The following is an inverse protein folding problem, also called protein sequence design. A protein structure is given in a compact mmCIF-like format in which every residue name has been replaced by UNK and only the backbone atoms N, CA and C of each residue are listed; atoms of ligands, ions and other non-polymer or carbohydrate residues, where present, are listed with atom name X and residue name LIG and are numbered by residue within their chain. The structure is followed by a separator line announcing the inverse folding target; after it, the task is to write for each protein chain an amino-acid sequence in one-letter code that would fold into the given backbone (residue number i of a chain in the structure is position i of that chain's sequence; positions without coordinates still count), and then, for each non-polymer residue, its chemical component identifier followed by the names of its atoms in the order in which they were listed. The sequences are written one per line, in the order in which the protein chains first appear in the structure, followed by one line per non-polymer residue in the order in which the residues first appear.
data_IF_879783519202
#
_entry.id   IF_879783519202
#
_cell.length_a   1.000
_cell.length_b   1.000
_cell.length_c   1.000
_cell.angle_alpha   90.00
_cell.angle_beta   90.00
_cell.angle_gamma   90.00
#
_symmetry.space_group_name_H-M   'P 1'
#
loop_
_entity.id
_entity.type
_entity.pdbx_description
1 polymer ?
#
# COMPACT_ATOMS: atom_id res chain seq x y z
N UNK A 1 0.47 13.52 17.24
CA UNK A 1 0.24 13.24 15.86
C UNK A 1 -0.79 12.49 15.74
N UNK A 2 -2.07 12.77 15.07
CA UNK A 2 -3.13 11.50 15.07
C UNK A 2 -2.97 11.25 13.61
N UNK A 3 -3.99 10.22 13.67
CA UNK A 3 -3.93 9.26 11.96
C UNK A 3 -4.88 9.59 11.73
N UNK A 4 -6.20 10.73 12.04
CA UNK A 4 -7.57 10.73 11.48
C UNK A 4 -7.15 10.97 10.00
N UNK A 5 -6.28 11.57 9.45
CA UNK A 5 -6.06 12.12 7.54
C UNK A 5 -5.65 11.00 7.36
N UNK A 6 -4.86 9.73 7.72
CA UNK A 6 -4.48 8.61 7.17
C UNK A 6 -5.64 7.44 7.35
N UNK A 7 -6.29 7.38 8.18
CA UNK A 7 -7.05 6.47 8.65
C UNK A 7 -8.24 7.18 7.20
N UNK A 8 -8.67 8.29 7.06
CA UNK A 8 -9.57 8.79 5.89
C UNK A 8 -9.01 8.37 4.65
N UNK A 9 -7.73 8.39 4.04
CA UNK A 9 -6.99 7.60 3.05
C UNK A 9 -6.94 6.44 2.77
N UNK A 10 -6.99 5.89 3.73
CA UNK A 10 -7.48 4.33 4.13
C UNK A 10 -8.55 3.62 3.71
N UNK A 11 -9.88 4.58 4.20
CA UNK A 11 -11.13 4.09 4.09
C UNK A 11 -11.57 4.57 2.89
N UNK A 12 -11.04 5.12 2.12
CA UNK A 12 -11.22 5.74 0.58
C UNK A 12 -10.68 4.46 -0.46
N UNK A 13 -9.20 4.32 -0.24
CA UNK A 13 -9.00 3.04 -0.94
C UNK A 13 -9.63 1.48 -0.65
N UNK A 14 -10.20 1.27 0.76
CA UNK A 14 -10.57 0.10 0.90
C UNK A 14 -12.58 -0.04 0.46
N UNK A 15 -12.37 1.27 0.25
CA UNK A 15 -14.40 1.22 -0.60
C UNK A 15 -13.82 1.06 -1.71
N UNK A 16 -13.14 1.61 -2.45
CA UNK A 16 -12.68 1.62 -3.81
C UNK A 16 -12.43 0.06 -4.10
N UNK A 17 -11.87 -0.47 -3.35
CA UNK A 17 -11.35 -2.17 -3.31
C UNK A 17 -12.48 -3.21 -2.83
N UNK A 18 -13.65 -2.97 -2.23
CA UNK A 18 -15.04 -3.38 -1.79
C UNK A 18 -15.96 -2.93 -2.73
N UNK A 19 -15.62 -1.94 -3.74
CA UNK A 19 -16.28 -1.56 -4.91
C UNK A 19 -16.28 -2.59 -6.08
N UNK A 20 -15.43 -3.05 -5.92
CA UNK A 20 -14.43 -4.16 -7.32
C UNK A 20 -14.88 -3.94 -8.73
N UNK A 21 -15.24 -4.79 -9.35
CA UNK A 21 -15.21 -4.65 -10.93
C UNK A 21 -14.14 -3.73 -12.02
N UNK A 22 -13.02 -4.24 -11.20
CA UNK A 22 -11.63 -4.01 -12.19
C UNK A 22 -11.74 -4.51 -13.21
N UNK A 23 -11.53 -4.20 -13.91
CA UNK A 23 -10.86 -4.71 -15.58
C UNK A 23 -9.26 -4.97 -15.35
N UNK A 24 -8.62 -5.80 -16.52
CA UNK A 24 -7.31 -6.17 -16.46
C UNK A 24 -6.76 -4.85 -16.89
N UNK A 25 -5.31 -4.70 -16.13
CA UNK A 25 -4.66 -3.53 -16.36
C UNK A 25 -3.92 -3.40 -17.79
N UNK A 26 -3.89 -2.04 -18.09
CA UNK A 26 -3.29 -1.83 -19.19
C UNK A 26 -1.27 -2.53 -19.78
N UNK A 27 -0.56 -2.52 -20.52
CA UNK A 27 0.35 -3.22 -20.53
C UNK A 27 1.29 -2.25 -19.62
N UNK A 28 2.25 -3.11 -18.68
CA UNK A 28 3.04 -2.24 -17.84
C UNK A 28 2.74 -2.16 -16.75
N UNK A 29 0.90 -1.26 -16.59
CA UNK A 29 0.45 -1.38 -15.47
C UNK A 29 0.07 -2.11 -14.46
N UNK A 30 0.07 -1.99 -13.01
CA UNK A 30 -0.31 -3.04 -11.86
C UNK A 30 -1.85 -3.32 -12.08
N UNK A 31 -2.20 -4.86 -11.76
CA UNK A 31 -3.39 -5.08 -11.43
C UNK A 31 -4.04 -4.74 -9.57
N UNK A 32 -5.01 -4.94 -10.18
CA UNK A 32 -5.70 -4.51 -8.47
C UNK A 32 -5.13 -5.38 -7.36
N UNK A 33 -4.76 -6.52 -7.45
CA UNK A 33 -3.95 -7.44 -6.95
C UNK A 33 -2.79 -7.21 -6.25
N UNK A 34 -2.55 -6.67 -7.77
CA UNK A 34 -0.88 -5.90 -7.27
C UNK A 34 -0.59 -4.68 -6.39
N UNK A 35 -1.41 -3.99 -7.04
CA UNK A 35 -1.48 -2.59 -6.17
C UNK A 35 -2.12 -2.66 -4.67
N UNK A 36 -2.96 -3.26 -4.06
CA UNK A 36 -3.43 -3.91 -2.70
C UNK A 36 -2.26 -4.57 -1.91
N UNK A 37 -1.59 -5.69 -2.85
CA UNK A 37 -0.46 -6.30 -2.19
C UNK A 37 0.98 -5.49 -1.87
N UNK A 38 1.15 -4.47 -2.68
CA UNK A 38 2.10 -3.28 -2.28
C UNK A 38 1.53 -2.51 -1.53
N UNK A 39 0.50 -2.32 -1.48
CA UNK A 39 -0.18 -1.37 0.03
C UNK A 39 0.35 -2.10 1.54
N UNK A 40 0.03 -3.46 1.27
CA UNK A 40 -0.12 -4.53 2.80
C UNK A 40 1.19 -4.66 2.88
N UNK A 41 2.61 -4.69 1.69
CA UNK A 41 3.82 -4.80 1.79
C UNK A 41 4.35 -3.45 2.39
N UNK A 42 3.89 -2.40 2.09
CA UNK A 42 4.45 -1.08 2.61
C UNK A 42 3.87 -0.68 3.82
N UNK A 43 2.44 -1.05 4.36
CA UNK A 43 2.06 -0.84 5.30
C UNK A 43 2.98 -1.53 6.49
N UNK A 44 3.22 -2.77 6.20
CA UNK A 44 3.85 -3.90 7.12
C UNK A 44 5.43 -2.93 7.58
N UNK A 45 6.00 -2.48 6.46
CA UNK A 45 7.25 -1.80 6.75
C UNK A 45 7.49 -0.63 7.11
N UNK A 46 6.37 0.50 7.08
CA UNK A 46 5.80 1.29 8.17
C UNK A 46 5.65 1.30 9.30
N UNK A 47 4.59 0.03 9.04
CA UNK A 47 4.50 -0.35 10.79
C UNK A 47 5.81 -1.00 11.73
N UNK A 48 6.76 -1.44 10.83
CA UNK A 48 8.19 -1.54 11.17
C UNK A 48 9.17 -0.61 11.66
N UNK A 49 9.06 0.36 10.61
CA UNK A 49 9.45 1.77 10.84
C UNK A 49 8.99 2.54 12.22
N UNK A 50 8.02 2.32 12.45
CA UNK A 50 6.95 3.17 13.14
C UNK A 50 7.26 2.27 14.89
N UNK A 51 7.32 1.28 14.87
CA UNK A 51 7.69 0.60 16.27
C UNK A 51 8.99 0.84 16.72
N UNK A 52 10.17 1.03 15.76
CA UNK A 52 11.71 0.83 15.60
C UNK A 52 11.85 2.53 16.39
N UNK A 53 10.99 3.44 16.02
CA UNK A 53 10.91 5.04 16.01
C UNK A 53 10.25 5.15 17.98
N UNK A 54 8.80 3.93 17.87
CA UNK A 54 8.99 4.02 19.41
C UNK A 54 9.74 3.33 20.29
N UNK A 55 10.60 2.49 20.08
CA UNK A 55 11.43 2.20 20.48
C UNK A 55 12.97 2.84 20.95
N UNK A 56 13.30 3.93 20.44
CA UNK A 56 14.23 4.69 20.13
C UNK A 56 15.43 3.93 19.70
N UNK A 57 15.03 2.72 18.50
CA UNK A 57 15.82 2.11 17.61
C UNK A 57 16.11 2.91 16.71
N UNK A 58 17.25 2.77 16.13
CA UNK A 58 17.82 3.11 14.60
C UNK A 58 16.89 2.71 13.76
N UNK A 59 15.99 3.31 12.23
CA UNK A 59 15.56 2.48 11.70
C UNK A 59 15.90 3.22 9.96
N UNK A 60 16.11 2.91 8.75
CA UNK A 60 16.01 3.43 7.53
C UNK A 60 15.01 2.86 6.70
N UNK A 61 13.80 3.65 6.48
CA UNK A 61 12.78 3.16 5.53
C UNK A 61 13.14 3.19 4.18
N UNK A 62 12.87 2.17 3.30
CA UNK A 62 13.62 1.81 1.92
C UNK A 62 11.93 1.76 1.42
N UNK A 63 11.10 2.57 0.70
CA UNK A 63 10.06 2.77 0.14
C UNK A 63 10.06 1.31 -0.75
N UNK A 64 8.81 0.71 -0.96
CA UNK A 64 8.82 -1.12 -1.50
C UNK A 64 8.21 -0.32 -2.91
N UNK A 65 8.11 0.80 -3.77
CA UNK A 65 7.86 0.73 -4.93
C UNK A 65 9.01 -0.25 -5.88
N UNK A 66 10.44 0.06 -5.22
CA UNK A 66 11.25 -1.02 -5.91
C UNK A 66 10.93 -2.50 -5.90
N UNK A 67 9.96 -3.06 -4.92
CA UNK A 67 9.43 -4.62 -5.37
C UNK A 67 9.21 -5.02 -6.36
N UNK A 68 9.61 -5.49 -7.40
CA UNK A 68 9.94 -6.10 -8.64
C UNK A 68 8.63 -6.85 -8.64
N UNK A 69 7.89 -6.75 -9.86
CA UNK A 69 6.27 -7.42 -10.16
C UNK A 69 6.79 -8.70 -9.73
N UNK A 70 7.89 -10.07 -9.58
CA UNK A 70 7.87 -10.92 -9.18
C UNK A 70 7.37 -11.03 -8.22
N UNK A 71 7.87 -10.23 -7.00
CA UNK A 71 7.46 -10.31 -5.62
C UNK A 71 6.29 -9.95 -5.54
N UNK A 72 5.36 -8.85 -5.59
CA UNK A 72 4.20 -8.79 -5.87
C UNK A 72 3.25 -9.86 -6.35
N UNK A 73 3.16 -10.53 -7.65
CA UNK A 73 2.60 -11.80 -7.95
C UNK A 73 2.96 -13.06 -6.97
N UNK A 74 3.91 -13.38 -6.27
CA UNK A 74 4.50 -13.75 -5.07
C UNK A 74 3.56 -13.82 -4.04
N UNK A 75 3.02 -12.19 -3.64
CA UNK A 75 2.43 -11.97 -2.76
C UNK A 75 0.75 -12.32 -2.93
N UNK A 76 0.28 -12.35 -4.52
CA UNK A 76 -1.17 -12.75 -4.60
C UNK A 76 -1.19 -14.05 -4.81
N UNK A 77 -0.13 -14.59 -5.03
CA UNK A 77 -0.56 -15.91 -4.70
C UNK A 77 -0.56 -16.47 -3.72
N UNK A 78 0.31 -16.01 -2.81
CA UNK A 78 -0.25 -16.53 -1.50
C UNK A 78 -1.64 -16.45 -0.70
N UNK A 79 -2.31 -15.61 -1.15
CA UNK A 79 -3.64 -15.08 -0.40
C UNK A 79 -4.49 -15.36 -1.98
N UNK A 80 -4.36 -16.28 -3.27
CA UNK A 80 -5.25 -16.40 -4.15
C UNK A 80 -5.73 -18.16 -3.80
N UNK A 81 -5.05 -18.58 -2.92
CA UNK A 81 -5.45 -20.15 -1.80
C UNK A 81 -4.90 -20.20 -0.91
N UNK A 82 -6.53 -20.23 0.25
CA UNK A 82 -5.96 -21.29 1.41
C UNK A 82 -5.48 -22.52 1.49
N UNK A 83 -5.67 -23.64 0.68
CA UNK A 83 -5.69 -24.49 0.20
C UNK A 83 -5.30 -25.22 -1.12
N UNK A 84 -4.53 -24.89 -2.16
CA UNK A 84 -3.88 -25.68 -3.33
C UNK A 84 -2.80 -25.55 -3.28
N UNK A 85 -1.90 -26.37 -3.07
CA UNK A 85 -0.93 -26.36 -3.52
C UNK A 85 -1.22 -27.25 -5.16
N UNK A 86 -0.95 -26.20 -6.20
CA UNK A 86 -0.93 -26.19 -7.67
C UNK A 86 -0.47 -25.11 -8.44
N UNK A 87 0.26 -25.31 -8.93
CA UNK A 87 1.16 -24.28 -10.40
C UNK A 87 -0.01 -24.28 -11.47
N UNK A 88 -0.07 -22.89 -11.35
CA UNK A 88 -1.36 -22.19 -12.89
C UNK A 88 -1.92 -21.27 -12.43
N UNK A 89 -2.50 -20.03 -14.00
CA UNK A 89 -3.00 -19.14 -13.64
C UNK A 89 -4.68 -19.07 -14.07
N UNK A 90 -4.64 -19.11 -12.67
CA UNK A 90 -6.53 -19.94 -12.52
C UNK A 90 -7.33 -18.58 -12.58
N UNK A 91 -8.28 -18.03 -13.38
CA UNK A 91 -8.92 -16.99 -13.48
C UNK A 91 -9.31 -16.62 -12.00
N UNK A 92 -9.02 -16.07 -10.72
CA UNK A 92 -8.60 -16.46 -9.48
C UNK A 92 -8.57 -14.76 -8.89
N UNK A 93 -8.80 -13.63 -9.37
CA UNK A 93 -8.31 -12.25 -9.17
C UNK A 93 -9.04 -11.80 -7.82
N UNK A 94 -10.50 -12.17 -7.87
CA UNK A 94 -12.02 -11.81 -6.85
C UNK A 94 -11.21 -12.72 -5.54
N UNK A 95 -11.01 -13.88 -5.35
CA UNK A 95 -10.64 -14.44 -4.17
C UNK A 95 -9.20 -13.95 -3.21
N UNK A 96 -7.93 -14.07 -4.43
CA UNK A 96 -6.74 -13.37 -4.45
C UNK A 96 -7.46 -11.50 -3.79
N UNK A 97 -7.52 -11.01 -4.24
CA UNK A 97 -8.47 -9.67 -4.01
C UNK A 97 -9.00 -9.43 -2.66
N UNK A 98 -9.99 -10.14 -2.19
CA UNK A 98 -10.58 -10.78 -0.58
C UNK A 98 -9.54 -10.70 0.02
N UNK A 99 -8.89 -11.60 0.30
CA UNK A 99 -7.55 -12.39 0.79
C UNK A 99 -7.19 -10.62 1.51
N UNK A 100 -6.33 -10.12 -0.15
CA UNK A 100 -5.45 -9.48 -0.06
C UNK A 100 -6.18 -7.56 0.58
N UNK A 101 -7.57 -7.82 0.07
CA UNK A 101 -8.29 -6.52 1.37
C UNK A 101 -8.53 -6.61 2.78
N UNK A 102 -8.72 -7.85 3.03
CA UNK A 102 -8.62 -8.19 4.46
C UNK A 102 -7.36 -8.16 5.47
N UNK A 103 -6.12 -8.27 4.92
CA UNK A 103 -5.36 -7.90 5.02
C UNK A 103 -4.59 -6.31 5.21
N UNK A 104 -4.95 -6.07 3.85
CA UNK A 104 -4.65 -4.61 4.12
C UNK A 104 -5.65 -3.32 4.81
N UNK A 105 -6.52 -4.12 5.26
CA UNK A 105 -8.04 -3.65 6.31
C UNK A 105 -7.08 -4.00 7.84
N UNK A 106 -6.34 -5.14 8.18
CA UNK A 106 -5.43 -5.27 9.47
C UNK A 106 -4.63 -4.24 9.49
N UNK A 107 -3.76 -4.17 8.08
CA UNK A 107 -2.21 -3.80 8.11
C UNK A 107 -2.57 -2.39 8.52
N UNK A 108 -3.29 -1.82 7.94
CA UNK A 108 -3.95 -0.18 7.67
C UNK A 108 -4.42 0.51 9.61
N UNK A 109 -5.10 -0.43 10.07
CA UNK A 109 -5.57 -0.26 11.57
C UNK A 109 -4.27 -0.70 12.51
N UNK A 110 -3.69 -1.59 12.17
CA UNK A 110 -2.12 -1.57 13.11
C UNK A 110 -1.23 -0.13 12.75
N UNK A 111 -0.99 -0.17 11.68
CA UNK A 111 -0.26 1.64 11.66
C UNK A 111 -1.15 2.73 12.25
N UNK A 112 -1.88 2.80 11.17
CA UNK A 112 -3.13 4.06 12.13
C UNK A 112 -2.88 3.86 13.94
N UNK A 113 -3.02 2.72 14.28
CA UNK A 113 -3.00 2.63 15.78
C UNK A 113 -1.29 3.03 16.35
N UNK A 114 -0.27 2.32 15.78
CA UNK A 114 0.68 2.79 15.83
C UNK A 114 1.22 4.56 15.81
N UNK A 115 0.93 5.16 14.54
CA UNK A 115 0.80 6.58 14.45
C UNK A 115 -0.02 7.37 15.94
N UNK A 116 -0.99 6.84 16.11
CA UNK A 116 -1.37 7.61 17.23
C UNK A 116 -0.70 7.28 18.46
N UNK A 117 -0.34 6.49 18.46
CA UNK A 117 1.38 6.23 20.19
C UNK A 117 2.26 7.35 20.06
N UNK A 118 2.60 7.62 18.72
CA UNK A 118 4.33 8.31 18.12
C UNK A 118 4.42 9.69 19.16
N UNK A 119 3.25 10.66 19.69
CA UNK A 119 3.22 11.14 20.10
C UNK A 119 4.06 12.31 19.48
N UNK A 120 5.68 12.66 20.74
CA UNK A 120 6.38 13.96 20.44
C UNK A 120 7.71 12.78 19.80
N UNK A 121 7.70 11.31 19.77
CA UNK A 121 8.44 10.51 19.27
C UNK A 121 8.28 10.62 17.27
N UNK A 122 7.30 11.22 16.77
CA UNK A 122 6.70 11.62 15.94
C UNK A 122 7.93 12.63 14.75
N UNK A 123 8.61 12.99 15.70
CA UNK A 123 9.59 14.21 15.23
C UNK A 123 11.11 13.15 14.71
N UNK A 124 11.21 11.94 15.24
CA UNK A 124 12.26 11.44 15.31
C UNK A 124 12.96 11.50 13.55
N UNK A 125 14.06 11.79 13.41
CA UNK A 125 14.75 11.60 12.07
C UNK A 125 14.71 10.22 11.50
N UNK A 126 14.73 9.88 10.49
CA UNK A 126 14.22 8.75 9.97
C UNK A 126 15.36 8.69 8.70
N UNK A 127 16.19 8.08 8.10
CA UNK A 127 16.46 7.56 6.92
C UNK A 127 15.61 7.36 6.14
N UNK A 128 15.39 8.12 4.82
CA UNK A 128 14.07 7.81 3.79
C UNK A 128 14.48 7.76 3.25
N UNK A 129 13.95 6.97 1.96
CA UNK A 129 14.64 6.82 0.41
C UNK A 129 12.68 6.53 -0.03
N UNK A 130 12.26 6.63 -0.69
CA UNK A 130 10.74 6.81 -0.91
C UNK A 130 10.98 7.26 -2.68
N UNK A 131 10.61 6.19 -3.76
CA UNK A 131 10.46 6.57 -5.02
C UNK A 131 9.32 6.03 -5.83
N UNK A 132 8.68 7.26 -5.62
CA UNK A 132 7.35 6.98 -6.88
C UNK A 132 7.25 7.37 -8.12
N UNK A 133 7.18 6.90 -8.96
CA UNK A 133 7.54 7.37 -10.63
C UNK A 133 8.58 8.41 -10.47
N UNK A 134 7.82 9.34 -11.34
CA UNK A 134 8.93 10.48 -11.42
C UNK A 134 7.98 11.70 -10.51
N UNK A 135 6.86 11.36 -9.85
CA UNK A 135 6.33 12.61 -8.66
C UNK A 135 7.07 12.63 -7.62
N UNK A 136 7.60 11.65 -7.19
CA UNK A 136 8.33 11.49 -6.10
C UNK A 136 9.69 10.96 -5.81
N UNK A 137 10.21 11.76 -5.23
CA UNK A 137 11.98 10.92 -5.07
C UNK A 137 12.56 11.91 -3.90
N UNK A 138 12.34 11.14 -2.96
CA UNK A 138 13.17 11.53 -1.67
C UNK A 138 14.22 10.51 -1.17
N UNK A 139 15.47 11.35 -0.61
CA UNK A 139 16.46 10.16 -0.96
C UNK A 139 17.57 11.18 0.45
N UNK A 140 16.42 11.54 1.66
CA UNK A 140 17.33 12.29 2.49
C UNK A 140 16.73 11.88 4.11
N UNK A 141 16.79 12.30 4.98
CA UNK A 141 16.79 12.10 6.41
C UNK A 141 15.45 12.78 6.93
N UNK A 142 14.42 12.82 7.03
CA UNK A 142 12.88 13.22 7.01
C UNK A 142 12.70 13.07 8.76
N UNK A 143 11.92 13.94 9.68
CA UNK A 143 11.16 13.57 10.73
C UNK A 143 10.51 12.39 9.92
N UNK A 144 9.86 11.06 10.91
CA UNK A 144 9.01 10.22 10.93
C UNK A 144 7.92 10.70 10.31
N UNK A 145 6.97 11.77 11.14
CA UNK A 145 5.61 12.54 10.85
C UNK A 145 5.51 12.98 9.30
N UNK A 146 6.98 13.43 8.55
CA UNK A 146 7.06 13.72 7.44
C UNK A 146 6.53 12.53 6.30
N UNK A 147 7.40 11.46 6.65
CA UNK A 147 7.25 10.32 5.90
C UNK A 147 5.62 9.62 6.02
N UNK A 148 5.01 9.58 6.93
CA UNK A 148 3.53 9.33 7.42
C UNK A 148 3.07 10.20 6.42
N UNK A 149 3.13 11.43 6.42
CA UNK A 149 2.38 12.61 5.96
C UNK A 149 2.10 12.31 4.34
N UNK A 150 3.48 11.68 3.96
CA UNK A 150 3.39 11.68 2.44
C UNK A 150 3.27 10.68 2.11
N UNK A 151 2.72 9.16 2.97
CA UNK A 151 2.14 8.44 2.49
C UNK A 151 -0.05 8.72 2.37
N UNK A 152 -0.12 9.33 3.11
CA UNK A 152 -1.41 10.09 3.71
C UNK A 152 -1.95 10.46 2.28
N UNK A 153 -0.94 11.33 2.00
CA UNK A 153 -1.80 12.76 0.95
C UNK A 153 -1.06 12.42 -0.48
N UNK A 154 0.05 11.46 -0.72
CA UNK A 154 0.52 10.96 -2.17
C UNK A 154 0.51 9.69 -2.46
N UNK A 155 1.27 8.87 -1.56
CA UNK A 155 1.05 7.44 -1.73
C UNK A 155 -0.23 7.02 -1.97
N UNK A 156 -0.96 6.98 -0.64
CA UNK A 156 -2.37 6.51 -0.77
C UNK A 156 -3.65 7.51 -1.81
N UNK A 157 -3.77 8.43 -1.91
CA UNK A 157 -4.37 9.01 -3.15
C UNK A 157 -3.83 8.40 -4.85
N UNK A 158 -1.86 8.13 -5.02
CA UNK A 158 -1.87 7.53 -6.16
C UNK A 158 -2.48 6.32 -6.46
N UNK A 159 -2.49 5.46 -5.20
CA UNK A 159 -3.01 3.83 -5.61
C UNK A 159 -4.62 3.62 -6.13
N UNK A 160 -5.08 4.80 -5.21
CA UNK A 160 -6.66 4.96 -5.32
C UNK A 160 -6.67 5.79 -6.77
N UNK A 161 -6.22 6.51 -7.46
CA UNK A 161 -6.15 6.80 -8.47
C UNK A 161 -6.20 5.95 -9.45
N UNK A 162 -4.94 5.02 -9.34
CA UNK A 162 -4.95 3.46 -10.01
C UNK A 162 -6.01 2.85 -10.20
N UNK A 163 -6.30 2.35 -9.06
CA UNK A 163 -7.42 1.54 -8.84
C UNK A 163 -8.72 2.07 -9.64
N UNK A 164 -8.80 3.55 -9.12
CA UNK A 164 -10.19 3.78 -10.03
C UNK A 164 -10.05 3.85 -11.91
N UNK A 165 -8.67 3.82 -12.42
CA UNK A 165 -8.23 3.64 -13.71
C UNK A 165 -8.77 2.21 -14.11
N UNK A 166 -8.76 1.26 -13.06
CA UNK A 166 -8.99 0.23 -13.55
C UNK A 166 -10.88 0.19 -13.81
N UNK A 167 -11.49 1.06 -13.91
CA UNK A 167 -12.95 0.86 -13.79
C UNK A 167 -13.47 1.21 -15.25
N UNK A 168 -14.19 0.14 -15.59
CA UNK A 168 -14.85 0.47 -16.98
C UNK A 168 -15.70 1.81 -17.22
N UNK A 169 -16.19 2.29 -16.11
CA UNK A 169 -17.09 3.71 -16.21
C UNK A 169 -16.28 4.50 -16.23
N UNK A 170 -14.87 4.95 -15.78
CA UNK A 170 -13.65 5.70 -16.39
C UNK A 170 -13.16 6.01 -17.74
N UNK A 171 -13.33 4.52 -18.65
CA UNK A 171 -13.19 4.28 -19.83
C UNK A 171 -13.95 4.98 -20.98
N UNK A 172 -15.29 5.79 -20.88
CA UNK A 172 -15.31 6.52 -21.45
C UNK A 172 -15.01 6.90 -22.89
N UNK A 173 -14.34 6.00 -23.88
CA UNK A 173 -13.38 6.31 -25.28
C UNK A 173 -12.76 5.20 -25.87
N UNK A 174 -12.81 3.78 -25.04
CA UNK A 174 -12.14 2.80 -26.55
C UNK A 174 -12.76 2.41 -26.93
N UNK A 175 -13.64 2.93 -28.49
CA UNK A 175 -14.15 2.32 -29.64
C UNK A 175 -13.22 1.84 -30.45
#
# INVERSE_FOLDING_TARGET
MDSEALRRAYDEVLAEVAAGGFEPPGDGELSAEQIVAHLVANDELMSEATEAVLAGSPFAYYDLDAIHRPQLDALVAEYADPGAGGVGPTAGGSAALGGLADRLRETSRRLCALVDRLGPAAQTPVETRLHEDVDLRVDETLPWARTLDLHARVHLPKHLAQLRALRPQFHAHRA
#
